data_IF_818996978020
#
_entry.id   IF_818996978020
#
_cell.length_a   1.000
_cell.length_b   1.000
_cell.length_c   1.000
_cell.angle_alpha   90.00
_cell.angle_beta   90.00
_cell.angle_gamma   90.00
#
_symmetry.space_group_name_H-M   'P 1'
#
loop_
_entity.id
_entity.type
_entity.pdbx_description
1 polymer ?
#
# COMPACT_ATOMS: atom_id res chain seq x y z
N UNK A 1 50.47 1.72 -2.85
CA UNK A 1 49.79 2.10 -1.52
C UNK A 1 48.18 2.76 -2.48
N UNK A 2 47.72 1.72 -3.04
CA UNK A 2 45.98 2.09 -4.00
C UNK A 2 45.33 2.17 -2.81
N UNK A 3 44.17 3.18 -2.79
CA UNK A 3 43.00 2.82 -2.05
C UNK A 3 42.14 1.75 -2.48
N UNK A 4 41.79 1.05 -1.23
CA UNK A 4 40.79 0.37 -1.57
C UNK A 4 39.57 0.98 -1.90
N UNK A 5 38.69 0.76 -3.23
CA UNK A 5 37.48 1.02 -3.25
C UNK A 5 36.23 0.11 -2.50
N UNK A 6 35.87 0.40 -1.53
CA UNK A 6 35.06 0.21 -0.93
C UNK A 6 33.14 0.24 -1.61
N UNK A 7 33.50 -1.00 -2.13
CA UNK A 7 32.04 -1.43 -2.94
C UNK A 7 30.63 -0.86 -2.32
N UNK A 8 30.47 0.28 -2.66
CA UNK A 8 29.19 1.07 -2.35
C UNK A 8 28.03 -0.27 -2.10
N UNK A 9 27.22 -1.05 -1.01
CA UNK A 9 26.19 -2.13 -1.22
C UNK A 9 25.26 -1.08 -1.74
N UNK A 10 25.04 -1.70 -3.18
CA UNK A 10 23.29 -1.43 -3.88
C UNK A 10 22.19 -1.25 -2.99
N UNK A 11 21.58 -0.68 -2.43
CA UNK A 11 20.26 -0.82 -1.64
C UNK A 11 19.35 -1.69 -2.57
N UNK A 12 19.12 -3.07 -2.35
CA UNK A 12 18.14 -3.25 -2.85
C UNK A 12 17.26 -2.53 -3.38
N UNK A 13 16.67 -1.91 -4.88
CA UNK A 13 15.52 -1.33 -4.95
C UNK A 13 14.08 -2.41 -4.41
N UNK A 14 13.68 -1.90 -3.27
CA UNK A 14 12.43 -2.74 -3.53
C UNK A 14 11.08 -2.61 -4.09
N UNK A 15 10.96 -3.61 -5.02
CA UNK A 15 10.64 -3.42 -6.59
C UNK A 15 9.10 -3.32 -5.88
N UNK A 16 8.26 -2.86 -6.29
CA UNK A 16 6.60 -2.34 -6.14
C UNK A 16 6.21 -3.24 -5.65
N UNK A 17 4.86 -2.61 -4.99
CA UNK A 17 4.04 -3.07 -3.70
C UNK A 17 3.79 -4.28 -4.30
N UNK A 18 4.00 -5.71 -4.12
CA UNK A 18 3.03 -7.00 -5.04
C UNK A 18 1.93 -7.18 -4.15
N UNK A 19 1.05 -7.25 -4.90
CA UNK A 19 -0.54 -7.34 -4.61
C UNK A 19 -0.78 -8.28 -5.04
N UNK A 20 -2.14 -8.75 -3.90
CA UNK A 20 -2.89 -10.48 -3.59
C UNK A 20 -3.17 -10.84 -5.38
N UNK A 21 -3.50 -9.70 -6.15
CA UNK A 21 -4.33 -9.79 -7.24
C UNK A 21 -2.67 -10.23 -8.26
N UNK A 22 -1.32 -9.67 -8.03
CA UNK A 22 -0.49 -10.25 -8.44
C UNK A 22 0.29 -11.56 -8.42
N UNK A 23 -0.29 -12.18 -7.47
CA UNK A 23 -0.06 -13.92 -6.84
C UNK A 23 -0.75 -14.59 -7.41
N UNK A 24 -2.05 -14.48 -8.16
CA UNK A 24 -2.82 -15.09 -8.69
C UNK A 24 -4.38 -15.38 -7.62
N UNK A 25 -3.66 -14.67 -6.28
CA UNK A 25 -4.72 -15.12 -5.00
C UNK A 25 -6.11 -14.10 -4.80
N UNK A 26 -7.65 -14.48 -5.46
CA UNK A 26 -8.51 -13.97 -5.28
C UNK A 26 -8.82 -13.38 -3.60
N UNK A 27 -9.62 -12.60 -3.22
CA UNK A 27 -9.85 -12.91 -2.03
C UNK A 27 -11.18 -13.02 -1.71
N UNK A 28 -11.72 -14.13 -0.65
CA UNK A 28 -12.80 -14.97 -0.38
C UNK A 28 -12.77 -15.57 1.00
N UNK A 29 -14.17 -15.48 1.21
CA UNK A 29 -14.48 -15.56 3.15
C UNK A 29 -14.04 -17.04 3.87
N UNK A 30 -13.16 -17.45 4.46
CA UNK A 30 -12.64 -18.55 4.73
C UNK A 30 -13.92 -19.53 5.38
N UNK A 31 -15.06 -18.97 5.64
CA UNK A 31 -15.74 -19.78 6.58
C UNK A 31 -16.65 -20.57 5.48
N UNK A 32 -17.56 -19.29 4.49
CA UNK A 32 -17.97 -20.29 3.62
C UNK A 32 -17.50 -20.40 1.81
N UNK A 33 -16.63 -19.91 1.79
CA UNK A 33 -15.70 -19.51 0.42
C UNK A 33 -16.68 -18.19 -0.53
N UNK A 34 -17.22 -17.64 0.04
CA UNK A 34 -17.96 -16.47 -0.77
C UNK A 34 -17.01 -15.65 -1.32
N UNK A 35 -16.96 -15.62 -2.48
CA UNK A 35 -16.17 -14.37 -3.35
C UNK A 35 -17.02 -13.20 -3.32
N UNK A 36 -17.93 -12.46 -2.78
CA UNK A 36 -18.68 -11.23 -2.47
C UNK A 36 -18.23 -10.36 -0.97
N UNK A 37 -16.70 -10.54 -1.42
CA UNK A 37 -15.83 -9.19 -0.50
C UNK A 37 -15.76 -8.32 -0.44
N UNK A 38 -15.37 -7.42 0.12
CA UNK A 38 -15.25 -5.93 -0.08
C UNK A 38 -13.31 -5.38 1.00
N UNK A 39 -13.20 -4.54 0.35
CA UNK A 39 -12.06 -3.75 0.94
C UNK A 39 -12.90 -3.17 2.04
N UNK A 40 -12.18 -3.36 3.20
CA UNK A 40 -12.92 -1.81 4.08
C UNK A 40 -11.62 -1.18 4.54
N UNK A 41 -11.48 0.27 5.09
CA UNK A 41 -10.71 0.44 5.77
C UNK A 41 -11.08 1.44 6.99
N UNK A 42 -10.59 1.98 7.80
CA UNK A 42 -11.04 2.75 9.18
C UNK A 42 -11.43 4.45 8.23
N UNK A 43 -11.94 5.29 8.65
CA UNK A 43 -12.20 6.63 8.55
C UNK A 43 -12.37 6.84 9.78
N UNK A 44 -12.57 8.48 10.07
CA UNK A 44 -12.75 9.08 11.42
C UNK A 44 -13.75 8.24 12.56
N UNK A 45 -13.35 7.23 12.68
CA UNK A 45 -13.84 6.39 14.18
C UNK A 45 -14.73 5.46 13.64
N UNK A 46 -14.82 5.27 12.67
CA UNK A 46 -15.80 3.92 11.57
C UNK A 46 -15.55 3.66 10.20
N UNK A 47 -15.78 2.27 10.04
CA UNK A 47 -15.38 1.55 8.97
C UNK A 47 -16.23 1.34 7.81
N UNK A 48 -15.53 1.67 6.30
CA UNK A 48 -15.98 2.00 5.61
C UNK A 48 -15.50 0.69 4.37
N UNK A 49 -16.64 1.13 3.43
CA UNK A 49 -15.91 0.17 2.12
C UNK A 49 -15.12 1.01 1.73
N UNK A 50 -13.93 0.55 0.89
CA UNK A 50 -12.87 1.69 0.09
C UNK A 50 -13.47 1.56 -1.50
N UNK A 51 -13.96 0.80 -2.17
CA UNK A 51 -14.70 0.80 -3.19
C UNK A 51 -15.69 1.95 -3.19
N UNK A 52 -16.30 2.36 -2.60
CA UNK A 52 -17.02 3.37 -2.82
C UNK A 52 -16.24 4.53 -2.50
N UNK A 53 -15.39 4.92 -2.09
CA UNK A 53 -14.42 6.15 -1.88
C UNK A 53 -14.02 7.15 -3.34
N UNK A 54 -14.22 8.37 -3.16
CA UNK A 54 -13.52 8.93 -4.25
C UNK A 54 -12.48 9.05 -4.84
N UNK A 55 -11.37 9.30 -5.79
CA UNK A 55 -10.36 9.05 -6.02
C UNK A 55 -9.20 9.63 -5.06
N UNK A 56 -9.76 10.70 -4.04
CA UNK A 56 -8.81 11.47 -3.39
C UNK A 56 -8.56 10.71 -1.58
N UNK A 57 -9.66 10.13 -1.46
CA UNK A 57 -9.77 9.03 -0.08
C UNK A 57 -8.90 7.82 -0.46
N UNK A 58 -8.81 7.73 -1.68
CA UNK A 58 -7.98 6.06 -1.92
C UNK A 58 -6.94 6.78 -2.42
N UNK A 59 -6.18 7.80 -2.82
CA UNK A 59 -5.07 7.99 -2.95
C UNK A 59 -4.42 8.52 -1.56
N UNK A 60 -5.07 8.86 -0.66
CA UNK A 60 -4.64 9.49 0.87
C UNK A 60 -4.56 7.78 1.53
N UNK A 61 -5.33 7.09 1.02
CA UNK A 61 -5.08 5.91 1.53
C UNK A 61 -3.84 5.12 1.33
N UNK A 62 -3.57 5.28 -0.21
CA UNK A 62 -2.15 4.52 -0.82
C UNK A 62 -0.91 5.33 0.38
N UNK A 63 -0.90 7.13 0.39
CA UNK A 63 -0.29 7.41 1.50
C UNK A 63 -0.26 6.85 2.57
N UNK A 64 -1.07 6.39 3.41
CA UNK A 64 -1.17 6.49 4.75
C UNK A 64 -0.47 4.38 4.74
N UNK A 65 -0.81 4.13 3.90
CA UNK A 65 0.19 2.75 3.82
C UNK A 65 1.53 3.05 3.48
N UNK A 66 1.99 4.08 3.17
CA UNK A 66 3.49 4.22 2.82
C UNK A 66 4.30 4.73 3.69
N UNK A 67 3.12 5.22 4.71
CA UNK A 67 3.85 5.87 5.88
C UNK A 67 3.91 7.37 6.04
N UNK A 68 3.36 7.79 4.75
CA UNK A 68 3.37 9.33 4.26
C UNK A 68 2.13 9.81 4.57
N UNK A 69 1.82 11.04 5.86
CA UNK A 69 0.08 11.20 6.70
C UNK A 69 -0.02 12.48 5.74
N UNK A 70 1.10 13.32 4.89
CA UNK A 70 0.94 14.88 4.97
C UNK A 70 0.87 14.74 2.86
N UNK A 71 0.18 15.53 2.87
CA UNK A 71 0.42 15.62 0.98
C UNK A 71 1.69 16.48 1.06
N UNK A 72 1.82 17.00 0.11
CA UNK A 72 3.36 17.01 -0.63
C UNK A 72 3.12 18.42 -0.89
N UNK A 73 1.81 19.13 -1.32
CA UNK A 73 1.53 20.13 -1.13
C UNK A 73 1.78 21.36 0.41
N UNK A 74 2.10 20.52 1.43
CA UNK A 74 1.85 21.01 2.15
C UNK A 74 3.51 21.10 3.62
N UNK A 75 4.47 20.63 2.30
CA UNK A 75 6.03 20.39 2.64
C UNK A 75 6.69 21.34 2.15
N UNK A 76 6.27 22.78 2.30
CA UNK A 76 6.77 24.08 1.69
C UNK A 76 7.06 24.50 3.19
#
# INVERSE_FOLDING_TARGET
MTPESTKKGKIPQFEEDVTLKDLGIEPSCPHCGSEYVFGMSRIVGYFSVIESWNKSKQAELKRRQKGNYWPEEELQ
#
